data_IF_391499321735
#
_entry.id   IF_391499321735
#
_cell.length_a   1.000
_cell.length_b   1.000
_cell.length_c   1.000
_cell.angle_alpha   90.00
_cell.angle_beta   90.00
_cell.angle_gamma   90.00
#
_symmetry.space_group_name_H-M   'P 1'
#
loop_
_entity.id
_entity.type
_entity.pdbx_description
1 polymer ?
#
# COMPACT_ATOMS: atom_id res chain seq x y z
N UNK A 1 15.70 6.97 -14.14
CA UNK A 1 15.78 6.99 -12.91
C UNK A 1 14.93 6.37 -11.81
N UNK A 2 15.54 5.38 -11.59
CA UNK A 2 13.85 5.09 -10.37
C UNK A 2 13.93 5.77 -8.87
N UNK A 3 12.81 6.37 -8.90
CA UNK A 3 12.78 7.56 -7.78
C UNK A 3 12.65 6.85 -5.82
N UNK A 4 12.38 4.99 -6.31
CA UNK A 4 12.19 4.47 -4.80
C UNK A 4 13.44 3.69 -4.74
N UNK A 5 14.67 3.85 -5.12
CA UNK A 5 15.89 3.47 -4.79
C UNK A 5 16.47 3.09 -3.11
N UNK A 6 15.46 4.39 -2.41
CA UNK A 6 15.35 4.40 -1.00
C UNK A 6 14.86 3.56 -0.71
N UNK A 7 13.76 2.90 -0.95
CA UNK A 7 12.57 1.85 -0.19
C UNK A 7 12.75 0.50 -1.31
N UNK A 8 13.53 -0.08 -1.86
CA UNK A 8 13.09 -1.07 -2.37
C UNK A 8 13.07 -2.08 -2.28
N UNK A 9 14.54 -1.92 -1.38
CA UNK A 9 15.06 -3.41 -0.35
C UNK A 9 14.54 -3.36 0.21
N UNK A 10 14.15 -2.64 1.35
CA UNK A 10 13.15 -2.84 2.25
C UNK A 10 11.64 -3.18 2.38
N UNK A 11 11.00 -2.42 0.88
CA UNK A 11 9.61 -3.37 0.68
C UNK A 11 9.69 -4.51 -0.35
N UNK A 12 10.70 -4.86 -0.71
CA UNK A 12 11.12 -6.70 -1.44
C UNK A 12 11.37 -6.97 -0.11
N UNK A 13 12.09 -6.64 0.84
CA UNK A 13 12.31 -7.79 2.09
C UNK A 13 10.62 -7.83 2.77
N UNK A 14 10.07 -7.11 2.85
CA UNK A 14 8.85 -6.86 3.64
C UNK A 14 7.60 -7.72 2.75
N UNK A 15 7.80 -7.51 1.28
CA UNK A 15 6.80 -8.01 0.62
C UNK A 15 7.04 -9.78 0.38
N UNK A 16 8.19 -10.38 0.29
CA UNK A 16 9.17 -11.48 0.85
C UNK A 16 8.32 -12.17 1.27
N UNK A 17 8.09 -11.60 3.06
CA UNK A 17 7.64 -11.82 4.12
C UNK A 17 6.57 -12.30 4.44
N UNK A 18 5.77 -11.63 3.69
CA UNK A 18 4.42 -11.37 3.92
C UNK A 18 3.44 -11.82 2.59
N UNK A 19 4.18 -12.51 1.49
CA UNK A 19 4.01 -12.63 0.01
C UNK A 19 3.16 -11.79 -0.80
N UNK A 20 3.39 -10.43 -0.57
CA UNK A 20 3.02 -9.59 -1.38
C UNK A 20 3.13 -9.44 -2.71
N UNK A 21 2.87 -8.92 -4.26
CA UNK A 21 2.89 -8.58 -5.66
C UNK A 21 3.27 -7.16 -5.14
N UNK A 22 4.50 -7.44 -5.39
CA UNK A 22 4.75 -5.55 -5.81
C UNK A 22 4.83 -5.10 -6.79
N UNK A 23 3.84 -4.25 -7.86
CA UNK A 23 3.80 -3.68 -8.76
C UNK A 23 4.66 -2.30 -9.11
N UNK A 24 5.37 -2.19 -9.80
CA UNK A 24 7.05 -1.37 -10.19
C UNK A 24 6.21 -0.55 -11.39
N UNK A 25 5.17 -0.37 -11.90
CA UNK A 25 4.55 0.43 -12.74
C UNK A 25 3.55 0.22 -12.65
N UNK A 26 3.24 1.91 -13.13
CA UNK A 26 1.56 1.96 -13.53
C UNK A 26 1.41 2.92 -14.70
N UNK A 27 1.21 2.74 -15.77
CA UNK A 27 0.66 3.77 -17.07
C UNK A 27 1.91 4.13 -17.84
N UNK A 28 2.91 3.15 -17.63
CA UNK A 28 4.79 3.23 -18.31
C UNK A 28 5.20 4.40 -17.44
N UNK A 29 5.00 4.46 -15.88
CA UNK A 29 5.39 5.47 -15.34
C UNK A 29 5.64 4.84 -13.41
N UNK A 30 7.08 4.76 -13.19
CA UNK A 30 7.71 4.47 -12.07
C UNK A 30 6.04 4.39 -10.90
N UNK A 31 5.82 3.37 -10.20
CA UNK A 31 5.02 3.02 -8.94
C UNK A 31 5.34 1.87 -8.15
N UNK A 32 4.72 2.05 -7.14
CA UNK A 32 5.04 0.87 -5.78
C UNK A 32 3.90 0.96 -5.30
N UNK A 33 2.68 0.03 -5.34
CA UNK A 33 2.05 -0.35 -4.66
C UNK A 33 1.64 -1.98 -4.80
N UNK A 34 0.32 -2.39 -4.19
CA UNK A 34 0.42 -4.04 -4.11
C UNK A 34 -1.13 -3.90 -3.68
N UNK A 35 -2.07 -5.32 -4.39
CA UNK A 35 -3.31 -5.00 -3.96
C UNK A 35 -3.34 -6.42 -2.27
N UNK A 36 -4.38 -6.03 -1.71
CA UNK A 36 -4.88 -6.30 -0.79
C UNK A 36 -6.48 -7.07 -0.80
N UNK A 37 -6.89 -8.27 -0.87
CA UNK A 37 -8.41 -8.96 -1.43
C UNK A 37 -9.01 -8.73 -0.43
N UNK A 38 -10.20 -8.52 -0.30
CA UNK A 38 -10.97 -8.26 1.06
C UNK A 38 -11.57 -9.67 1.49
N UNK A 39 -12.75 -9.68 1.99
CA UNK A 39 -13.31 -11.58 2.25
C UNK A 39 -14.04 -11.94 1.46
N UNK A 40 -13.95 -12.92 1.18
CA UNK A 40 -14.47 -13.42 -0.14
C UNK A 40 -14.15 -13.48 -1.47
N UNK A 41 -12.94 -12.64 -1.80
CA UNK A 41 -12.64 -11.81 -2.82
C UNK A 41 -13.74 -10.91 -3.63
N UNK A 42 -14.36 -10.53 -3.17
CA UNK A 42 -15.42 -8.92 -3.07
C UNK A 42 -14.86 -8.20 -3.78
N UNK A 43 -13.90 -7.74 -2.40
CA UNK A 43 -13.58 -6.53 -2.24
C UNK A 43 -12.03 -6.62 -2.47
N UNK A 44 -11.77 -5.17 -3.29
CA UNK A 44 -10.06 -5.04 -3.43
C UNK A 44 -9.57 -3.74 -2.87
N UNK A 45 -8.51 -3.68 -2.71
CA UNK A 45 -7.99 -2.98 -1.44
C UNK A 45 -6.29 -2.76 -2.19
N UNK A 46 -5.91 -1.41 -1.89
CA UNK A 46 -4.50 -1.38 -2.87
C UNK A 46 -3.80 -0.22 -1.59
N UNK A 47 -2.23 -0.71 -1.10
CA UNK A 47 -1.35 -0.05 -0.79
C UNK A 47 -0.83 0.27 -1.57
N UNK A 48 -0.25 2.03 -2.14
CA UNK A 48 0.15 2.40 -2.59
C UNK A 48 1.62 3.42 -2.39
N UNK A 49 3.03 3.17 -2.72
CA UNK A 49 3.88 4.15 -2.14
C UNK A 49 4.34 5.28 -3.12
N UNK A 50 4.27 6.64 -2.23
CA UNK A 50 4.55 8.20 -3.46
C UNK A 50 6.14 7.57 -3.30
N UNK A 51 7.06 8.10 -4.34
CA UNK A 51 8.28 8.49 -4.72
C UNK A 51 8.79 9.11 -3.20
N UNK A 52 9.75 9.13 -2.30
CA UNK A 52 10.13 9.39 -1.31
C UNK A 52 11.00 11.24 -1.67
N UNK A 53 10.61 11.84 -1.01
CA UNK A 53 11.32 13.28 -1.26
C UNK A 53 11.68 13.91 0.12
N UNK A 54 13.10 14.29 -0.38
CA UNK A 54 13.74 14.51 1.27
C UNK A 54 13.61 13.62 2.04
N UNK A 55 13.62 12.50 2.32
CA UNK A 55 13.35 11.64 3.11
C UNK A 55 11.88 11.24 4.19
N UNK A 56 11.34 12.12 3.30
CA UNK A 56 10.20 11.89 3.72
C UNK A 56 9.26 10.85 2.81
N UNK A 57 8.48 9.59 3.36
CA UNK A 57 7.45 8.73 2.43
C UNK A 57 6.04 9.05 2.70
N UNK A 58 5.31 8.63 1.77
CA UNK A 58 4.10 8.68 1.89
C UNK A 58 3.52 7.56 1.36
N UNK A 59 2.41 6.68 2.45
CA UNK A 59 2.00 5.47 2.00
C UNK A 59 0.38 5.69 2.00
N UNK A 60 -0.39 5.48 1.29
CA UNK A 60 -1.59 5.47 0.76
C UNK A 60 -2.45 3.85 0.80
N UNK A 61 -3.34 3.49 1.54
CA UNK A 61 -4.60 2.29 1.54
C UNK A 61 -5.71 3.09 1.15
N UNK A 62 -6.03 2.41 0.23
CA UNK A 62 -7.45 2.73 -0.52
C UNK A 62 -8.35 1.41 -1.18
N UNK A 63 -9.52 1.76 -1.06
CA UNK A 63 -10.62 0.70 -1.63
C UNK A 63 -9.85 1.08 -3.19
N UNK A 64 -10.20 -0.58 -4.09
CA UNK A 64 -10.47 -0.10 -5.79
C UNK A 64 -11.44 -0.76 -6.18
N UNK A 65 -12.12 -1.76 -5.02
CA UNK A 65 -13.34 -2.38 -5.85
C UNK A 65 -14.00 -2.72 -4.06
N UNK A 66 -15.27 -2.72 -3.97
CA UNK A 66 -16.24 -2.92 -2.89
C UNK A 66 -17.78 -3.12 -3.38
N UNK A 67 -17.98 -3.97 -3.01
CA UNK A 67 -19.62 -4.77 -2.80
C UNK A 67 -20.37 -3.74 -2.75
N UNK A 68 -20.21 -2.79 -1.29
CA UNK A 68 -21.22 -1.98 -0.59
C UNK A 68 -21.14 -0.28 -1.67
N UNK A 69 -20.53 -0.30 -2.79
CA UNK A 69 -20.11 0.87 -3.69
C UNK A 69 -19.44 2.12 -1.85
N UNK A 70 -18.93 1.79 -1.12
CA UNK A 70 -18.02 2.88 -0.18
C UNK A 70 -16.58 3.02 -0.90
N UNK A 71 -16.04 3.57 -0.61
CA UNK A 71 -14.56 4.58 -1.17
C UNK A 71 -13.94 4.63 0.14
N UNK A 72 -12.79 3.99 0.34
CA UNK A 72 -12.14 4.65 1.67
C UNK A 72 -10.66 4.27 0.89
N UNK A 73 -10.53 5.86 1.90
CA UNK A 73 -8.85 6.36 1.78
C UNK A 73 -8.39 6.81 3.02
N UNK A 74 -7.20 6.17 3.14
CA UNK A 74 -5.80 6.59 4.34
C UNK A 74 -5.07 7.09 3.96
N UNK A 75 -4.00 8.16 4.12
CA UNK A 75 -2.99 8.56 3.95
C UNK A 75 -1.91 8.82 5.21
N UNK A 76 -0.77 7.62 5.12
CA UNK A 76 0.14 8.32 6.29
C UNK A 76 1.15 8.68 5.86
N UNK A 77 2.10 9.68 6.86
CA UNK A 77 3.30 10.50 6.17
C UNK A 77 4.52 9.87 7.28
N UNK A 78 5.63 9.48 7.14
CA UNK A 78 6.95 9.16 8.06
C UNK A 78 8.09 9.51 7.32
N UNK A 79 9.02 9.66 8.02
CA UNK A 79 10.40 9.34 7.32
C UNK A 79 10.64 7.87 6.30
N UNK A 80 12.12 7.76 6.21
CA UNK A 80 11.93 6.10 5.28
C UNK A 80 12.47 5.58 5.99
N UNK A 81 12.67 5.45 6.97
CA UNK A 81 13.48 4.63 7.94
C UNK A 81 12.05 4.14 9.31
N UNK A 82 10.46 4.71 8.69
CA UNK A 82 9.24 4.50 9.52
C UNK A 82 8.53 3.65 8.55
N UNK A 83 9.27 3.29 7.22
CA UNK A 83 8.74 2.16 5.81
C UNK A 83 7.63 1.33 6.91
N UNK A 84 8.36 0.47 7.27
CA UNK A 84 7.87 -0.86 8.27
C UNK A 84 6.37 -0.87 8.61
N UNK A 85 6.69 0.43 9.74
CA UNK A 85 6.07 0.99 10.21
C UNK A 85 4.06 1.66 9.63
N UNK A 86 4.90 2.38 8.10
CA UNK A 86 3.52 2.67 7.83
C UNK A 86 3.15 1.92 6.97
N UNK A 87 3.67 0.93 6.37
CA UNK A 87 2.98 -0.43 5.73
C UNK A 87 2.08 -1.44 6.88
N UNK A 88 2.93 -1.39 8.23
CA UNK A 88 1.66 -1.97 9.30
C UNK A 88 0.46 -0.81 9.37
N UNK A 89 0.88 -0.13 9.14
CA UNK A 89 -0.30 1.08 9.62
C UNK A 89 -1.59 0.60 8.42
N UNK A 90 -1.17 1.19 7.44
CA UNK A 90 -1.49 0.76 6.38
C UNK A 90 -2.80 -0.82 5.98
N UNK A 91 -2.05 -1.59 6.29
CA UNK A 91 -2.51 -3.20 6.27
C UNK A 91 -3.61 -3.36 7.50
N UNK A 92 -3.02 -2.87 8.63
CA UNK A 92 -4.55 -2.89 9.68
C UNK A 92 -5.65 -1.99 9.56
N UNK A 93 -5.16 -0.77 8.87
CA UNK A 93 -6.43 0.11 8.72
C UNK A 93 -7.12 -0.72 7.48
N UNK A 94 -6.34 -1.55 6.45
CA UNK A 94 -7.30 -2.24 5.66
C UNK A 94 -7.90 -3.37 6.19
N UNK A 95 -7.44 -4.50 6.90
CA UNK A 95 -8.50 -5.13 7.80
C UNK A 95 -9.57 -4.93 8.59
N UNK A 96 -9.40 -3.36 9.25
CA UNK A 96 -10.98 -2.62 9.79
C UNK A 96 -11.63 -2.71 8.77
N UNK A 97 -11.48 -1.98 7.28
CA UNK A 97 -11.96 -1.92 6.59
C UNK A 97 -12.65 -3.19 6.15
N UNK A 98 -12.03 -4.53 5.87
CA UNK A 98 -12.88 -5.56 5.33
C UNK A 98 -13.48 -6.46 6.42
N UNK A 99 -13.48 -5.87 7.76
CA UNK A 99 -14.13 -6.38 8.69
C UNK A 99 -15.39 -5.41 9.46
N UNK A 100 -15.72 -4.65 8.29
CA UNK A 100 -16.94 -3.61 8.72
C UNK A 100 -17.95 -4.05 8.15
N UNK A 101 -19.20 -3.50 9.04
CA UNK A 101 -20.55 -4.58 8.43
C UNK A 101 -20.88 -3.61 7.49
N UNK A 102 -20.93 -5.29 6.71
CA UNK A 102 -21.77 -4.78 4.75
C UNK A 102 -22.87 -4.70 5.08
#
# INVERSE_FOLDING_TARGET
>A
MNPYLLIDAQLDCQAAEKGWVVFREWANIPARFFYIPGHDGHDCFQVSIAPPVMDALVVTACSVDTNDDQNFERVWRGGIEEIDSLLSLAIDQIEIWKNRAS
#
